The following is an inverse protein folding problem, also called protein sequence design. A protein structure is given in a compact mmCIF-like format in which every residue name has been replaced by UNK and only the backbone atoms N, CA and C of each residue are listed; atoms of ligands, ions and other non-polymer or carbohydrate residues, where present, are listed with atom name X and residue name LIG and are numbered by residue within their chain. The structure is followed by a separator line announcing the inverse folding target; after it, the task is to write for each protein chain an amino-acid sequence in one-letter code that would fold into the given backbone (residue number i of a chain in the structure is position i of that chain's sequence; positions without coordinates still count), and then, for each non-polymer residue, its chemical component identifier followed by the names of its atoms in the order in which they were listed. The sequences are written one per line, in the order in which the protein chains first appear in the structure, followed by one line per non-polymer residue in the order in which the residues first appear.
data_IF_226358435520
#
_entry.id   IF_226358435520
#
_cell.length_a   1.000
_cell.length_b   1.000
_cell.length_c   1.000
_cell.angle_alpha   90.00
_cell.angle_beta   90.00
_cell.angle_gamma   90.00
#
_symmetry.space_group_name_H-M   'P 1'
#
loop_
_entity.id
_entity.type
_entity.pdbx_description
1 polymer ?
#
# COMPACT_ATOMS: atom_id res chain seq x y z
N UNK A 1 17.00 11.80 -27.58
CA UNK A 1 16.37 10.65 -27.26
C UNK A 1 16.06 10.61 -25.55
N UNK A 2 14.84 10.21 -25.04
CA UNK A 2 14.66 10.19 -23.43
C UNK A 2 13.48 8.87 -23.99
N UNK A 3 14.29 7.83 -23.48
CA UNK A 3 13.39 6.62 -23.85
C UNK A 3 14.05 5.74 -22.85
N UNK A 4 13.28 5.58 -21.41
CA UNK A 4 13.13 4.14 -20.88
C UNK A 4 12.37 4.54 -19.35
N UNK A 5 11.74 4.85 -19.27
CA UNK A 5 10.11 4.46 -17.68
C UNK A 5 10.15 3.06 -17.96
N UNK A 6 11.40 2.46 -16.97
CA UNK A 6 11.41 0.95 -16.67
C UNK A 6 10.69 1.44 -15.26
N UNK A 7 9.08 0.55 -15.16
CA UNK A 7 8.70 0.07 -15.48
C UNK A 7 7.71 -1.00 -14.18
N UNK A 8 6.19 -0.58 -14.05
CA UNK A 8 5.79 -1.03 -13.18
C UNK A 8 4.91 -2.23 -12.45
N UNK A 9 6.15 -3.10 -13.10
CA UNK A 9 6.16 -4.47 -13.35
C UNK A 9 7.12 -4.97 -12.62
N UNK A 10 7.27 -4.82 -11.04
CA UNK A 10 8.61 -5.84 -10.74
C UNK A 10 7.64 -6.78 -10.74
N UNK A 11 8.12 -7.73 -10.73
CA UNK A 11 7.35 -9.55 -10.23
C UNK A 11 7.95 -9.84 -8.76
N UNK A 12 7.20 -10.43 -7.58
CA UNK A 12 7.70 -10.98 -6.73
C UNK A 12 9.45 -11.28 -6.36
N UNK A 13 9.84 -11.68 -7.22
CA UNK A 13 11.42 -12.38 -7.19
C UNK A 13 12.23 -11.26 -8.37
N UNK A 14 12.10 -10.04 -8.33
CA UNK A 14 13.00 -8.55 -9.24
C UNK A 14 14.42 -8.63 -8.27
N UNK A 15 14.76 -8.58 -8.73
CA UNK A 15 16.71 -8.66 -8.50
C UNK A 15 17.02 -7.36 -8.14
N UNK A 16 17.71 -6.40 -7.83
CA UNK A 16 18.60 -5.04 -7.58
C UNK A 16 19.64 -5.35 -7.59
N UNK A 17 20.75 -4.13 -8.10
CA UNK A 17 22.45 -4.81 -7.69
C UNK A 17 22.47 -3.54 -6.32
N UNK A 18 23.79 -3.99 -5.73
CA UNK A 18 24.04 -3.12 -4.62
C UNK A 18 24.24 -2.00 -4.47
N UNK A 19 24.22 -1.26 -5.96
CA UNK A 19 24.07 0.57 -5.47
C UNK A 19 22.70 0.85 -5.50
N UNK A 20 21.87 0.06 -6.20
CA UNK A 20 20.11 0.45 -6.17
C UNK A 20 19.73 0.19 -4.72
N UNK A 21 20.37 -0.86 -4.04
CA UNK A 21 19.68 -1.59 -2.83
C UNK A 21 20.00 -0.58 -1.62
N UNK A 22 20.98 0.11 -1.67
CA UNK A 22 21.76 1.02 -0.64
C UNK A 22 20.99 2.30 -0.48
N UNK A 23 20.75 2.67 -2.07
CA UNK A 23 20.18 3.88 -2.67
C UNK A 23 18.72 3.59 -1.70
N UNK A 24 17.39 2.41 -1.83
CA UNK A 24 16.60 2.13 -1.70
C UNK A 24 16.77 2.13 -0.07
N UNK A 25 17.43 1.52 0.33
CA UNK A 25 17.55 1.45 1.90
C UNK A 25 18.28 2.64 2.70
N UNK A 26 19.08 3.73 1.90
CA UNK A 26 19.24 5.11 2.52
C UNK A 26 20.41 4.41 3.34
N UNK A 27 21.33 3.30 3.11
CA UNK A 27 22.55 2.86 3.88
C UNK A 27 23.91 2.96 3.12
N UNK A 28 24.59 2.97 3.87
CA UNK A 28 25.95 2.69 2.89
C UNK A 28 26.36 1.24 2.74
N UNK A 29 27.38 1.05 1.94
CA UNK A 29 27.44 -0.22 1.46
C UNK A 29 28.00 -1.26 2.49
N UNK A 30 28.71 -0.61 3.34
CA UNK A 30 29.15 -1.46 4.58
C UNK A 30 27.97 -1.86 5.45
N UNK A 31 26.66 -0.82 5.47
CA UNK A 31 25.40 -1.29 6.14
C UNK A 31 25.06 -2.34 5.55
N UNK A 32 24.28 -2.54 4.48
CA UNK A 32 23.90 -3.51 2.89
C UNK A 32 24.89 -4.72 3.15
N UNK A 33 26.12 -4.90 3.29
CA UNK A 33 26.87 -6.27 3.57
C UNK A 33 26.76 -7.00 4.91
N UNK A 34 26.47 -5.85 6.08
CA UNK A 34 26.08 -6.38 7.14
C UNK A 34 24.81 -6.90 7.52
N UNK A 35 23.71 -6.36 6.53
CA UNK A 35 22.49 -7.23 6.65
C UNK A 35 22.79 -8.35 5.95
N UNK A 36 23.07 -9.06 4.88
CA UNK A 36 24.02 -9.72 3.93
C UNK A 36 24.46 -11.01 5.05
N UNK A 37 25.30 -10.14 5.92
CA UNK A 37 26.38 -11.69 6.87
C UNK A 37 25.19 -11.95 7.67
N UNK A 38 24.45 -10.85 7.96
CA UNK A 38 23.01 -11.28 9.13
C UNK A 38 22.08 -11.63 8.56
N UNK A 39 21.80 -12.67 7.40
CA UNK A 39 21.05 -13.20 6.91
C UNK A 39 19.58 -12.43 6.80
N UNK A 40 19.75 -11.35 7.08
CA UNK A 40 18.47 -10.37 6.42
C UNK A 40 18.01 -10.20 5.20
N UNK A 41 19.08 -10.21 4.53
CA UNK A 41 19.32 -10.11 2.66
C UNK A 41 19.21 -11.15 1.57
N UNK A 42 18.99 -12.30 1.19
CA UNK A 42 19.10 -12.82 0.53
C UNK A 42 20.01 -12.40 -1.06
N UNK A 43 20.91 -12.69 -0.98
CA UNK A 43 21.72 -12.80 -2.58
C UNK A 43 21.41 -13.70 -3.50
N UNK A 44 21.70 -13.09 -4.96
CA UNK A 44 21.23 -14.13 -5.66
C UNK A 44 22.61 -13.86 -6.68
N UNK A 45 23.14 -15.12 -7.06
CA UNK A 45 24.20 -15.00 -8.01
C UNK A 45 24.00 -15.55 -9.57
N UNK A 46 23.80 -14.36 -10.36
CA UNK A 46 22.78 -14.34 -11.61
C UNK A 46 24.35 -15.37 -12.77
N UNK A 47 24.04 -15.76 -13.14
CA UNK A 47 25.17 -16.85 -14.16
C UNK A 47 25.37 -15.61 -15.26
N UNK A 48 26.38 -15.03 -15.47
CA UNK A 48 26.86 -13.74 -16.65
C UNK A 48 27.71 -12.75 -16.49
N UNK A 49 26.69 -12.19 -14.58
CA UNK A 49 27.05 -10.99 -14.28
C UNK A 49 28.13 -11.64 -12.93
N UNK A 50 29.15 -10.63 -12.54
CA UNK A 50 29.71 -10.42 -11.88
C UNK A 50 29.31 -9.56 -10.63
N UNK A 51 28.22 -8.72 -10.50
CA UNK A 51 27.81 -8.57 -9.42
C UNK A 51 26.92 -9.09 -8.95
N UNK A 52 26.73 -9.00 -7.32
CA UNK A 52 25.45 -9.43 -6.64
C UNK A 52 24.61 -9.09 -6.72
N UNK A 53 23.33 -9.46 -6.83
CA UNK A 53 22.26 -9.59 -6.79
C UNK A 53 21.18 -9.58 -5.26
N UNK A 54 20.45 -9.45 -5.21
CA UNK A 54 19.48 -8.92 -4.19
C UNK A 54 17.95 -8.94 -4.38
N UNK A 55 17.02 -9.59 -3.62
CA UNK A 55 15.74 -9.84 -3.89
C UNK A 55 15.15 -8.21 -3.19
N UNK A 56 14.67 -7.33 -4.30
CA UNK A 56 14.03 -6.57 -3.75
C UNK A 56 12.93 -6.90 -2.90
N UNK A 57 12.18 -7.45 -2.80
CA UNK A 57 11.08 -7.76 -1.54
C UNK A 57 11.96 -8.12 -0.18
N UNK A 58 12.87 -8.72 0.04
CA UNK A 58 13.82 -8.28 1.33
C UNK A 58 14.26 -7.16 1.82
N UNK A 59 14.93 -6.10 0.62
CA UNK A 59 15.35 -4.64 0.78
C UNK A 59 14.06 -4.12 1.15
N UNK A 60 12.43 -3.96 0.67
CA UNK A 60 11.65 -3.83 1.15
C UNK A 60 10.96 -3.73 2.46
N UNK A 61 11.16 -5.20 2.50
CA UNK A 61 10.51 -5.65 3.81
C UNK A 61 11.90 -4.97 4.92
N UNK A 62 12.90 -4.74 5.09
CA UNK A 62 13.85 -4.45 5.89
C UNK A 62 13.47 -3.06 5.73
N UNK A 63 13.44 -2.05 4.85
CA UNK A 63 13.08 -0.67 5.03
C UNK A 63 11.65 -0.60 5.90
N UNK A 64 10.79 -1.60 5.36
CA UNK A 64 9.19 -1.28 6.76
C UNK A 64 10.12 -1.66 7.71
N UNK A 65 10.37 -2.67 8.08
CA UNK A 65 10.55 -2.72 9.77
C UNK A 65 11.65 -1.73 10.29
N UNK A 66 12.10 -1.10 9.34
CA UNK A 66 13.17 0.00 9.96
C UNK A 66 12.42 1.70 9.85
N UNK A 67 11.03 1.85 9.06
CA UNK A 67 10.37 2.77 9.45
C UNK A 67 9.39 2.81 10.90
N UNK A 68 8.79 1.44 10.68
CA UNK A 68 7.59 0.56 11.85
C UNK A 68 8.87 0.85 13.28
N UNK A 69 9.87 0.61 13.11
CA UNK A 69 10.64 1.22 14.61
C UNK A 69 10.81 3.03 14.35
N UNK A 70 11.11 3.62 13.38
CA UNK A 70 10.99 5.19 13.38
C UNK A 70 9.52 5.72 13.70
N UNK A 71 8.11 5.36 13.89
CA UNK A 71 7.15 5.81 14.17
C UNK A 71 6.12 5.89 13.04
N UNK A 72 6.58 5.93 11.96
CA UNK A 72 6.26 5.84 10.84
C UNK A 72 4.90 4.94 10.17
N UNK A 73 4.30 4.28 11.15
CA UNK A 73 4.17 2.73 10.51
C UNK A 73 2.90 2.73 9.40
N UNK A 74 2.04 3.70 9.83
CA UNK A 74 0.54 3.66 9.41
C UNK A 74 0.86 3.74 8.10
N UNK A 75 1.18 5.32 7.68
CA UNK A 75 1.15 5.87 5.99
C UNK A 75 1.86 5.03 5.20
N UNK A 76 3.68 4.96 5.62
CA UNK A 76 4.48 3.92 4.77
C UNK A 76 4.16 2.51 4.47
N UNK A 77 3.52 1.92 5.35
CA UNK A 77 3.21 0.75 5.10
C UNK A 77 1.73 0.72 3.85
N UNK A 78 1.22 1.05 3.71
CA UNK A 78 0.40 1.19 2.50
C UNK A 78 1.29 1.76 1.63
N UNK A 79 1.86 2.77 1.11
CA UNK A 79 2.63 3.47 0.55
C UNK A 79 4.06 1.91 -0.38
N UNK A 80 4.24 1.20 1.19
CA UNK A 80 4.81 0.19 0.64
C UNK A 80 4.30 -1.42 -0.09
N UNK A 81 2.65 -0.98 0.14
CA UNK A 81 2.58 -2.41 -0.53
C UNK A 81 1.76 -1.90 -1.89
N UNK A 82 1.38 -0.49 -2.03
CA UNK A 82 0.72 -0.01 -3.51
C UNK A 82 1.96 0.62 -4.27
N UNK A 83 3.14 1.11 -3.71
CA UNK A 83 4.00 2.38 -4.52
C UNK A 83 3.22 3.54 -3.36
N UNK A 84 4.45 4.46 -3.62
CA UNK A 84 4.21 5.65 -3.75
C UNK A 84 2.49 6.16 -4.21
N UNK A 85 1.70 6.80 -3.33
CA UNK A 85 0.34 7.17 -3.73
C UNK A 85 -0.03 7.84 -5.40
N UNK A 86 -0.12 6.69 -6.04
CA UNK A 86 -0.10 7.73 -7.20
C UNK A 86 -1.52 8.36 -7.66
N UNK A 87 -2.12 7.79 -7.08
CA UNK A 87 -3.81 8.05 -7.15
C UNK A 87 -4.25 9.35 -6.17
N UNK A 88 -4.11 10.61 -6.25
CA UNK A 88 -4.73 11.56 -6.01
C UNK A 88 -6.20 11.26 -6.11
N UNK A 89 -6.59 10.64 -5.34
CA UNK A 89 -8.08 10.69 -5.56
C UNK A 89 -9.21 11.32 -4.41
N UNK A 90 -10.35 11.92 -5.22
CA UNK A 90 -11.41 12.66 -3.98
C UNK A 90 -12.40 12.38 -3.24
N UNK A 91 -12.49 10.71 -3.79
CA UNK A 91 -13.41 10.16 -3.02
C UNK A 91 -13.41 9.67 -1.43
N UNK A 92 -12.28 9.42 -0.46
CA UNK A 92 -11.75 9.57 0.47
C UNK A 92 -10.89 10.02 1.22
N UNK A 93 -11.54 10.91 2.21
CA UNK A 93 -9.94 11.73 2.76
C UNK A 93 -10.40 10.99 4.22
N UNK A 94 -9.34 10.45 4.48
CA UNK A 94 -8.93 10.09 6.29
C UNK A 94 -8.22 10.50 7.10
N UNK A 95 -8.12 11.92 8.09
CA UNK A 95 -7.29 12.46 8.43
C UNK A 95 -7.51 13.02 10.07
N UNK A 96 -7.06 13.54 10.56
CA UNK A 96 -7.16 13.78 12.61
C UNK A 96 -8.45 14.15 12.67
N UNK A 97 -9.05 15.19 11.96
CA UNK A 97 -10.99 15.79 11.90
C UNK A 97 -11.76 14.26 11.45
N UNK A 98 -11.22 13.46 11.11
CA UNK A 98 -12.03 12.36 10.46
C UNK A 98 -12.00 11.70 9.63
N UNK A 99 -13.00 11.05 9.04
CA UNK A 99 -13.53 10.65 8.02
C UNK A 99 -14.79 10.80 6.90
N UNK A 100 -13.82 11.68 5.67
CA UNK A 100 -14.91 12.24 4.69
C UNK A 100 -14.86 11.50 3.40
N UNK A 101 -15.81 11.58 2.98
CA UNK A 101 -16.70 11.00 1.41
C UNK A 101 -16.93 12.21 0.70
N UNK A 102 -16.05 12.54 -0.05
CA UNK A 102 -15.78 13.49 -1.25
C UNK A 102 -16.42 15.22 -0.59
N UNK A 103 -15.35 14.74 1.14
CA UNK A 103 -15.82 16.56 1.89
C UNK A 103 -16.97 16.25 2.50
N UNK A 104 -17.88 15.23 2.60
CA UNK A 104 -18.93 15.09 3.39
C UNK A 104 -18.57 14.58 4.50
N UNK A 105 -18.43 14.54 5.87
CA UNK A 105 -18.19 14.09 6.74
C UNK A 105 -19.17 12.28 7.16
N UNK A 106 -18.37 11.23 7.24
CA UNK A 106 -18.77 10.07 6.99
C UNK A 106 -19.10 9.94 8.50
N UNK A 107 -19.10 10.68 9.16
CA UNK A 107 -19.91 10.50 10.81
C UNK A 107 -21.77 10.97 10.85
N UNK A 108 -21.49 11.86 10.42
CA UNK A 108 -23.10 12.83 10.00
C UNK A 108 -23.85 11.72 9.12
N UNK A 109 -23.17 11.72 7.67
CA UNK A 109 -23.73 10.48 6.97
C UNK A 109 -24.22 9.10 7.92
N UNK A 110 -23.46 8.65 8.38
CA UNK A 110 -23.59 7.13 9.42
C UNK A 110 -24.88 7.75 10.05
N UNK A 111 -25.63 9.04 10.82
CA UNK A 111 -26.05 9.56 11.76
C UNK A 111 -27.51 9.73 10.94
N UNK A 112 -27.54 10.72 9.95
CA UNK A 112 -28.95 11.01 8.80
C UNK A 112 -28.71 10.55 7.70
N UNK A 113 -27.46 9.76 6.94
CA UNK A 113 -27.76 9.03 5.79
C UNK A 113 -28.13 8.39 5.54
N UNK A 114 -28.70 8.19 3.94
CA UNK A 114 -29.39 6.40 3.89
C UNK A 114 -28.44 6.01 3.12
N UNK A 115 -28.20 4.70 3.12
CA UNK A 115 -26.95 3.62 2.49
C UNK A 115 -26.70 4.08 0.96
N UNK A 116 -27.93 4.24 0.37
CA UNK A 116 -28.39 4.74 -1.30
C UNK A 116 -27.75 5.86 -1.46
N UNK A 117 -27.83 6.98 -0.19
CA UNK A 117 -27.75 8.36 -0.43
C UNK A 117 -26.22 8.49 -0.25
N UNK A 118 -25.24 7.88 0.02
CA UNK A 118 -23.92 7.46 0.26
C UNK A 118 -22.95 6.71 -0.43
N UNK A 119 -24.57 5.69 -1.49
CA UNK A 119 -23.39 5.11 -2.29
C UNK A 119 -23.88 5.87 -3.95
N UNK A 120 -24.58 6.64 -4.22
CA UNK A 120 -24.75 8.57 -4.80
C UNK A 120 -23.30 9.02 -5.07
N UNK A 121 -23.65 9.52 -3.46
CA UNK A 121 -21.93 10.40 -3.57
C UNK A 121 -20.85 9.59 -3.60
N UNK A 122 -20.65 8.79 -3.30
CA UNK A 122 -19.22 7.63 -4.00
C UNK A 122 -19.38 7.97 -5.15
N UNK A 123 -20.60 7.09 -6.14
CA UNK A 123 -20.14 6.58 -7.37
C UNK A 123 -20.68 7.81 -8.27
N UNK A 124 -20.77 8.90 -8.01
CA UNK A 124 -21.55 10.45 -8.69
C UNK A 124 -22.63 9.97 -9.06
N UNK A 125 -23.27 9.04 -8.60
CA UNK A 125 -24.83 8.80 -9.50
C UNK A 125 -25.96 9.22 -9.26
N UNK A 126 -26.00 10.63 -9.54
CA UNK A 126 -27.08 11.76 -8.76
C UNK A 126 -28.46 10.75 -9.51
N UNK A 127 -29.51 10.65 -8.43
CA UNK A 127 -30.44 10.45 -8.84
C UNK A 127 -30.97 8.95 -9.88
N UNK A 128 -30.10 7.93 -9.07
CA UNK A 128 -30.22 6.18 -8.88
C UNK A 128 -30.92 6.10 -8.01
N UNK A 129 -31.96 5.35 -9.12
CA UNK A 129 -33.00 4.56 -7.97
C UNK A 129 -32.54 3.51 -7.19
N UNK A 130 -32.03 2.91 -6.22
CA UNK A 130 -31.66 1.93 -6.33
C UNK A 130 -33.27 1.34 -5.64
N UNK A 131 -32.88 0.22 -6.53
CA UNK A 131 -34.21 -1.14 -6.12
C UNK A 131 -33.95 -1.74 -4.98
N UNK A 132 -34.87 -1.74 -3.74
CA UNK A 132 -34.70 -2.63 -2.65
C UNK A 132 -34.52 -3.82 -2.88
N UNK A 133 -33.64 -4.82 -2.65
CA UNK A 133 -33.47 -6.07 -3.01
C UNK A 133 -33.66 -6.60 -2.04
N UNK A 134 -34.83 -8.16 -2.84
CA UNK A 134 -35.67 -8.49 -2.05
C UNK A 134 -34.74 -9.06 -0.49
N UNK A 135 -35.45 -9.34 0.80
CA UNK A 135 -34.74 -8.86 2.25
C UNK A 135 -34.24 -10.49 2.09
N UNK A 136 -32.89 -10.51 2.84
CA UNK A 136 -31.82 -11.95 2.81
C UNK A 136 -33.07 -12.82 3.93
N UNK A 137 -33.15 -13.21 3.07
CA UNK A 137 -33.93 -15.34 3.61
C UNK A 137 -33.03 -15.72 5.07
N UNK A 138 -32.06 -14.82 5.13
CA UNK A 138 -31.04 -15.79 6.45
C UNK A 138 -30.61 -14.53 7.67
N UNK A 139 -31.10 -14.35 8.49
CA UNK A 139 -29.64 -13.76 9.69
C UNK A 139 -28.43 -13.82 9.71
N UNK A 140 -27.60 -13.17 9.03
CA UNK A 140 -26.32 -13.34 9.26
C UNK A 140 -25.86 -13.62 11.12
N UNK A 141 -25.38 -14.87 11.26
CA UNK A 141 -25.38 -15.29 12.67
C UNK A 141 -24.44 -14.32 13.25
N UNK A 142 -24.20 -13.59 13.75
CA UNK A 142 -22.91 -13.84 15.03
C UNK A 142 -21.83 -14.07 14.59
N UNK A 143 -21.33 -12.37 14.26
CA UNK A 143 -19.60 -12.05 14.33
C UNK A 143 -19.68 -11.40 15.78
N UNK A 144 -19.40 -12.46 16.58
CA UNK A 144 -18.57 -12.39 18.38
C UNK A 144 -17.68 -13.05 18.27
N UNK A 145 -16.71 -13.19 18.30
CA UNK A 145 -15.61 -13.75 19.22
C UNK A 145 -14.16 -12.80 18.97
N UNK A 146 -14.11 -12.57 20.09
CA UNK A 146 -13.43 -12.15 20.93
C UNK A 146 -13.29 -11.18 22.11
#
# INVERSE_FOLDING_TARGET
MPGRVGGFDNPPNALVGSAEACRLLGVKPATLYAYVSREKLRVIRTPGRKARQYLLADVERLLSRSEARRGHAAVATAALRWGEPVLDSTITYAGPEGLFYRGVSARELAKHGTLEGVADLLWQAEGTTFEASPAPSSRVSRWVQR
#
